data_IF_284689351887
#
_entry.id   IF_284689351887
#
_cell.length_a   1.000
_cell.length_b   1.000
_cell.length_c   1.000
_cell.angle_alpha   90.00
_cell.angle_beta   90.00
_cell.angle_gamma   90.00
#
_symmetry.space_group_name_H-M   'P 1'
#
loop_
_entity.id
_entity.type
_entity.pdbx_description
1 polymer ?
#
# COMPACT_ATOMS: atom_id res chain seq x y z
N UNK A 1 -5.99 -25.25 3.74
CA UNK A 1 -5.96 -24.81 2.22
C UNK A 1 -4.75 -24.43 2.01
N UNK A 2 -4.34 -24.59 1.08
CA UNK A 2 -3.32 -24.64 0.45
C UNK A 2 -2.59 -23.47 -0.87
N UNK A 3 -3.45 -23.91 -1.91
CA UNK A 3 -3.64 -22.61 -3.00
C UNK A 3 -3.86 -20.94 -2.66
N UNK A 4 -3.07 -20.27 -3.30
CA UNK A 4 -3.06 -19.29 -2.36
C UNK A 4 -4.19 -17.84 -2.81
N UNK A 5 -4.45 -18.16 -4.37
CA UNK A 5 -5.87 -17.79 -5.00
C UNK A 5 -7.55 -18.48 -3.78
N UNK A 6 -7.48 -19.63 -3.35
CA UNK A 6 -8.39 -20.11 -2.87
C UNK A 6 -8.50 -19.67 -1.22
N UNK A 7 -7.31 -19.15 -0.72
CA UNK A 7 -7.20 -18.49 0.79
C UNK A 7 -7.26 -17.06 0.78
N UNK A 8 -7.38 -16.38 -0.46
CA UNK A 8 -7.30 -14.66 -1.10
C UNK A 8 -9.47 -15.00 -1.17
N UNK A 9 -9.89 -15.93 -2.10
CA UNK A 9 -11.44 -15.99 -1.88
C UNK A 9 -12.03 -16.05 -0.48
N UNK A 10 -11.18 -16.87 0.03
CA UNK A 10 -12.05 -17.44 1.15
C UNK A 10 -11.95 -16.35 2.21
N UNK A 11 -10.41 -15.21 2.81
CA UNK A 11 -10.51 -14.26 3.31
C UNK A 11 -11.24 -13.21 3.13
N UNK A 12 -11.83 -12.87 1.62
CA UNK A 12 -12.53 -11.86 1.50
C UNK A 12 -13.84 -12.41 1.35
N UNK A 13 -14.17 -13.45 1.41
CA UNK A 13 -15.75 -13.58 1.42
C UNK A 13 -16.10 -13.67 3.00
N UNK A 14 -15.41 -13.46 4.19
CA UNK A 14 -15.16 -14.03 5.29
C UNK A 14 -15.39 -12.31 5.98
N UNK A 15 -14.49 -11.56 5.26
CA UNK A 15 -14.57 -10.58 5.37
C UNK A 15 -15.75 -9.58 5.42
N UNK A 16 -16.32 -9.87 4.04
CA UNK A 16 -17.77 -9.21 3.46
C UNK A 16 -18.72 -9.78 4.37
N UNK A 17 -18.92 -10.77 5.05
CA UNK A 17 -19.47 -11.12 5.20
C UNK A 17 -19.94 -10.85 7.16
N UNK A 18 -18.15 -10.32 7.73
CA UNK A 18 -18.46 -9.26 9.43
C UNK A 18 -18.66 -8.55 8.57
N UNK A 19 -18.47 -7.90 7.52
CA UNK A 19 -18.11 -6.29 7.40
C UNK A 19 -19.88 -5.88 7.54
N UNK A 20 -20.41 -7.29 6.32
CA UNK A 20 -22.21 -6.93 6.51
C UNK A 20 -22.93 -7.29 7.93
N UNK A 21 -22.39 -8.33 8.87
CA UNK A 21 -22.93 -8.39 9.81
C UNK A 21 -22.94 -7.21 10.98
N UNK A 22 -21.90 -6.67 10.87
CA UNK A 22 -21.26 -4.87 11.57
C UNK A 22 -22.11 -3.58 11.05
N UNK A 23 -23.08 -3.90 9.72
CA UNK A 23 -23.21 -2.98 9.14
C UNK A 23 -24.88 -2.74 9.37
N UNK A 24 -25.48 -4.60 9.23
CA UNK A 24 -26.80 -4.38 9.94
C UNK A 24 -26.62 -4.25 11.60
N UNK A 25 -26.14 -4.43 12.00
CA UNK A 25 -25.72 -4.24 13.99
C UNK A 25 -26.04 -2.90 13.92
N UNK A 26 -25.09 -1.74 13.08
CA UNK A 26 -25.30 -0.10 13.30
C UNK A 26 -26.51 0.30 12.76
N UNK A 27 -27.33 -0.41 12.21
CA UNK A 27 -28.76 0.06 12.11
C UNK A 27 -29.12 0.52 10.32
N UNK A 28 -27.47 -0.10 9.13
CA UNK A 28 -27.46 -0.17 7.82
C UNK A 28 -27.37 1.46 7.03
N UNK A 29 -25.95 1.82 7.68
CA UNK A 29 -25.43 3.31 7.23
C UNK A 29 -25.62 3.74 6.05
N UNK A 30 -26.16 4.49 5.43
CA UNK A 30 -26.21 5.08 4.26
C UNK A 30 -25.33 4.92 3.51
N UNK A 31 -24.42 5.78 3.92
CA UNK A 31 -23.04 5.87 3.56
C UNK A 31 -21.70 4.59 3.59
N UNK A 32 -21.14 4.32 2.58
CA UNK A 32 -19.49 3.94 2.78
C UNK A 32 -18.94 4.26 2.21
N UNK A 33 -17.77 5.29 3.14
CA UNK A 33 -16.83 5.81 2.61
C UNK A 33 -15.37 4.96 2.94
N UNK A 34 -14.80 5.15 1.38
CA UNK A 34 -13.34 4.56 0.81
C UNK A 34 -11.81 5.24 0.58
N UNK A 35 -11.20 5.12 0.95
CA UNK A 35 -9.81 5.13 0.38
C UNK A 35 -9.26 5.18 -0.84
N UNK A 36 -10.16 5.08 -1.99
CA UNK A 36 -10.17 5.03 -3.39
C UNK A 36 -8.65 5.69 -3.61
N UNK A 37 -7.55 6.06 -4.19
CA UNK A 37 -6.68 6.59 -4.85
C UNK A 37 -6.82 6.71 -6.28
N UNK A 38 -6.34 7.70 -6.50
CA UNK A 38 -6.35 7.57 -8.50
C UNK A 38 -5.37 6.16 -8.84
N UNK A 39 -4.77 6.26 -8.50
CA UNK A 39 -4.01 4.84 -9.09
C UNK A 39 -4.91 3.40 -8.95
N UNK A 40 -6.14 3.39 -8.02
CA UNK A 40 -7.16 2.56 -8.32
C UNK A 40 -7.97 2.70 -9.03
N UNK A 41 -8.03 3.54 -9.42
CA UNK A 41 -9.49 3.96 -10.54
C UNK A 41 -8.71 3.35 -11.67
N UNK A 42 -7.47 4.11 -12.03
CA UNK A 42 -7.09 3.87 -13.26
C UNK A 42 -6.71 2.48 -13.60
N UNK A 43 -6.51 1.92 -12.56
CA UNK A 43 -6.34 0.50 -12.73
C UNK A 43 -7.67 -0.14 -12.59
N UNK A 44 -9.01 -0.03 -12.60
CA UNK A 44 -10.08 -0.64 -12.75
C UNK A 44 -10.75 -0.05 -13.87
N UNK A 45 -10.12 1.33 -15.03
CA UNK A 45 -10.69 1.55 -15.93
C UNK A 45 -10.17 1.19 -17.29
N UNK A 46 -8.77 0.52 -17.15
CA UNK A 46 -8.02 0.00 -18.27
C UNK A 46 -8.84 -0.95 -18.95
N UNK A 47 -8.78 -0.81 -20.11
CA UNK A 47 -9.70 -1.90 -21.29
C UNK A 47 -8.79 -3.33 -21.34
N UNK A 48 -7.46 -3.47 -21.41
CA UNK A 48 -6.85 -4.91 -21.82
C UNK A 48 -6.85 -5.59 -20.30
N UNK A 49 -7.97 -5.73 -19.74
CA UNK A 49 -7.89 -6.95 -18.96
C UNK A 49 -9.39 -8.25 -19.26
N UNK A 50 -9.48 -7.96 -20.45
CA UNK A 50 -10.51 -9.18 -20.94
C UNK A 50 -10.25 -11.08 -20.47
N UNK A 51 -9.30 -11.14 -20.23
CA UNK A 51 -8.97 -12.46 -19.69
C UNK A 51 -9.05 -12.93 -18.14
N UNK A 52 -9.68 -12.34 -17.28
CA UNK A 52 -9.89 -12.62 -15.67
C UNK A 52 -11.43 -11.85 -15.62
N UNK A 53 -12.50 -12.26 -16.41
CA UNK A 53 -13.54 -11.88 -16.08
C UNK A 53 -13.99 -13.21 -15.38
N UNK A 54 -14.22 -13.15 -14.25
CA UNK A 54 -15.47 -13.40 -13.44
C UNK A 54 -15.30 -13.11 -11.38
N UNK A 55 -13.71 -12.17 -11.33
CA UNK A 55 -13.90 -11.78 -10.03
C UNK A 55 -13.07 -10.24 -9.97
N UNK A 56 -13.18 -9.17 -10.89
CA UNK A 56 -13.11 -8.22 -10.95
C UNK A 56 -14.25 -6.99 -11.55
N UNK A 57 -15.52 -7.19 -10.79
CA UNK A 57 -16.33 -5.82 -11.29
C UNK A 57 -16.04 -4.43 -10.42
N UNK A 58 -15.90 -3.74 -10.85
CA UNK A 58 -15.30 -2.52 -10.36
C UNK A 58 -15.55 -1.86 -8.80
N UNK A 59 -14.62 -0.84 -8.61
CA UNK A 59 -14.77 -0.24 -7.09
C UNK A 59 -14.51 -1.32 -6.06
N UNK A 60 -13.56 -0.44 -4.98
CA UNK A 60 -12.68 -1.14 -3.87
C UNK A 60 -14.05 -1.53 -3.04
N UNK A 61 -15.46 -2.33 -3.54
CA UNK A 61 -16.10 -3.17 -3.25
C UNK A 61 -16.51 -3.98 -3.95
N UNK A 62 -15.69 -5.09 -4.49
CA UNK A 62 -15.82 -6.21 -5.76
C UNK A 62 -16.50 -6.71 -4.88
N UNK A 63 -17.22 -6.97 -4.04
CA UNK A 63 -18.06 -8.21 -3.35
C UNK A 63 -19.27 -8.07 -1.90
N UNK A 64 -19.47 -6.20 -2.01
CA UNK A 64 -20.62 -6.01 -0.93
C UNK A 64 -21.74 -7.20 -1.65
N UNK A 65 -22.87 -8.03 -0.88
CA UNK A 65 -23.52 -8.40 -0.93
C UNK A 65 -24.43 -7.53 -2.12
N UNK A 66 -26.01 -7.83 -3.17
CA UNK A 66 -26.49 -7.21 -3.64
C UNK A 66 -27.68 -6.36 -2.96
N UNK A 67 -27.95 -6.78 -2.13
CA UNK A 67 -29.19 -6.62 -0.81
C UNK A 67 -28.38 -5.14 -0.03
N UNK A 68 -26.92 -5.01 -0.01
CA UNK A 68 -26.49 -3.86 0.92
C UNK A 68 -26.72 -2.09 0.20
N UNK A 69 -27.25 -1.35 0.24
CA UNK A 69 -27.66 -0.06 -0.66
C UNK A 69 -27.28 0.74 0.30
N UNK A 70 -25.48 0.90 0.19
CA UNK A 70 -24.54 1.72 0.50
C UNK A 70 -24.38 3.10 -0.63
N UNK A 71 -24.34 4.57 -0.87
CA UNK A 71 -23.72 5.72 -1.35
C UNK A 71 -22.48 5.87 -0.99
N UNK A 72 -21.98 5.72 -2.14
CA UNK A 72 -19.84 5.50 -1.76
C UNK A 72 -19.51 6.80 -1.69
N UNK A 73 -18.75 7.22 -0.58
CA UNK A 73 -18.19 8.57 -0.71
C UNK A 73 -16.54 8.41 -0.90
N UNK A 74 -15.72 8.69 -1.88
CA UNK A 74 -14.28 8.46 -2.32
C UNK A 74 -13.53 9.61 -2.21
N UNK A 75 -12.95 10.10 -1.27
CA UNK A 75 -12.87 11.44 -1.07
C UNK A 75 -11.72 11.71 -1.67
N UNK A 76 -10.70 10.69 -1.61
CA UNK A 76 -8.98 10.41 -1.89
C UNK A 76 -8.90 10.32 -3.22
N UNK A 77 -10.36 10.32 -4.23
CA UNK A 77 -10.24 9.36 -5.52
C UNK A 77 -9.02 9.98 -6.51
N UNK A 78 -8.91 11.18 -6.89
CA UNK A 78 -7.91 11.92 -7.41
C UNK A 78 -6.43 12.63 -6.65
N UNK A 79 -6.41 11.90 -5.46
CA UNK A 79 -5.25 11.91 -5.10
C UNK A 79 -4.15 10.93 -5.35
N UNK A 80 -2.67 11.00 -5.25
CA UNK A 80 -1.74 10.13 -5.63
C UNK A 80 -1.24 9.46 -4.00
N UNK A 81 -0.53 8.69 -4.05
CA UNK A 81 0.19 8.10 -2.37
C UNK A 81 0.77 9.35 -1.86
N UNK A 82 1.53 9.86 -2.48
CA UNK A 82 2.39 11.25 -1.52
C UNK A 82 1.36 11.92 -1.15
N UNK A 83 0.63 12.86 -2.10
CA UNK A 83 -0.64 13.61 -1.74
C UNK A 83 -1.49 13.41 -0.64
N UNK A 84 -1.77 11.53 -0.67
CA UNK A 84 -2.40 11.09 0.70
C UNK A 84 -2.24 11.28 1.85
N UNK A 85 -0.44 10.80 1.37
CA UNK A 85 0.21 11.00 2.78
C UNK A 85 0.44 12.45 3.46
N UNK A 86 0.60 13.43 2.34
CA UNK A 86 1.09 15.05 2.95
C UNK A 86 -0.87 15.65 3.34
N UNK A 87 -1.85 15.00 2.85
CA UNK A 87 -3.12 15.25 3.60
C UNK A 87 -3.37 14.23 4.97
N UNK A 88 -2.74 13.08 5.25
CA UNK A 88 -2.53 12.27 6.74
C UNK A 88 -1.65 13.49 7.63
N UNK A 89 -0.34 13.59 7.25
CA UNK A 89 0.45 14.86 7.63
C UNK A 89 -0.31 15.89 8.23
N UNK A 90 -0.97 16.66 7.34
CA UNK A 90 -1.78 17.71 7.72
C UNK A 90 -2.91 17.76 8.72
N UNK A 91 -2.79 16.57 8.51
CA UNK A 91 -4.55 16.49 9.67
C UNK A 91 -4.36 15.82 10.79
N UNK A 92 -2.66 15.65 11.50
CA UNK A 92 -2.39 15.27 12.31
C UNK A 92 -1.77 13.54 12.39
N UNK A 93 -2.20 12.97 11.41
CA UNK A 93 -2.18 11.57 11.99
C UNK A 93 -0.01 11.20 11.94
N UNK A 94 -0.29 10.22 12.96
CA UNK A 94 1.37 9.77 13.03
C UNK A 94 2.27 9.56 12.52
N UNK A 95 3.27 9.52 11.95
CA UNK A 95 4.50 9.67 10.84
C UNK A 95 4.63 8.46 10.80
N UNK A 96 4.69 7.58 11.78
CA UNK A 96 4.57 5.95 11.95
C UNK A 96 3.67 5.32 11.11
N UNK A 97 2.27 5.88 11.17
CA UNK A 97 1.44 5.55 10.53
C UNK A 97 0.79 5.70 9.02
N UNK A 98 1.79 7.21 8.36
CA UNK A 98 1.23 7.27 7.47
C UNK A 98 2.40 6.87 6.09
N UNK A 99 3.20 6.89 6.66
CA UNK A 99 4.63 5.87 6.49
C UNK A 99 4.96 4.58 6.07
N UNK A 100 4.12 4.17 7.35
CA UNK A 100 3.95 2.23 7.08
C UNK A 100 4.25 1.57 5.54
N UNK A 101 4.84 0.98 5.41
CA UNK A 101 4.65 0.30 4.25
C UNK A 101 3.01 -0.43 3.99
N UNK A 102 2.99 -0.82 3.05
CA UNK A 102 1.59 -1.45 2.76
C UNK A 102 1.87 -3.01 2.82
N UNK A 103 0.39 -3.46 3.38
CA UNK A 103 0.13 -4.73 4.05
C UNK A 103 -1.30 -5.12 3.12
N UNK A 104 -0.97 -6.05 2.76
CA UNK A 104 -1.72 -7.21 1.61
C UNK A 104 -2.74 -6.99 2.64
N UNK A 105 -4.28 -7.17 1.39
CA UNK A 105 -5.53 -7.42 2.63
C UNK A 105 -6.06 -8.56 2.94
N UNK A 106 -5.72 -9.75 2.17
CA UNK A 106 -5.44 -11.05 3.01
C UNK A 106 -4.54 -11.19 4.16
N UNK A 107 -3.51 -10.30 4.43
CA UNK A 107 -2.26 -10.19 5.67
C UNK A 107 -1.45 -11.44 5.45
N UNK A 108 -1.18 -12.22 6.60
CA UNK A 108 -0.01 -13.03 6.86
C UNK A 108 -1.00 -13.95 5.68
N UNK A 109 -1.78 -14.40 5.17
CA UNK A 109 -2.25 -15.58 4.47
C UNK A 109 -1.64 -15.96 3.26
N UNK A 110 -1.61 -14.95 2.43
CA UNK A 110 -0.58 -14.97 1.44
C UNK A 110 0.90 -14.78 1.65
N UNK A 111 1.53 -14.63 2.77
CA UNK A 111 2.91 -14.68 2.96
C UNK A 111 3.18 -15.67 3.53
N UNK A 112 2.11 -16.47 4.37
CA UNK A 112 2.44 -18.36 4.83
C UNK A 112 2.47 -19.02 3.60
N UNK A 113 3.41 -19.60 3.19
CA UNK A 113 3.06 -20.87 1.96
C UNK A 113 2.93 -21.94 2.64
N UNK A 114 2.10 -22.22 1.84
CA UNK A 114 1.47 -23.77 2.14
C UNK A 114 -0.05 -23.62 3.12
N UNK A 115 -0.32 -24.74 3.93
CA UNK A 115 -1.13 -24.45 4.80
C UNK A 115 -0.75 -23.19 6.14
N UNK A 116 -1.70 -22.59 6.27
CA UNK A 116 -2.08 -21.61 7.47
C UNK A 116 -2.77 -22.18 8.68
N UNK A 117 -1.39 -22.39 9.70
CA UNK A 117 -1.64 -23.06 10.81
C UNK A 117 -1.52 -21.54 12.02
N UNK A 118 -2.36 -22.12 12.97
CA UNK A 118 -1.63 -20.94 14.52
C UNK A 118 -0.27 -20.90 14.73
N UNK A 119 0.50 -22.13 14.86
CA UNK A 119 1.86 -22.21 15.40
C UNK A 119 2.50 -21.64 13.60
N UNK A 120 2.04 -21.87 13.06
CA UNK A 120 3.00 -20.93 11.50
C UNK A 120 2.87 -19.46 11.48
N UNK A 121 1.64 -19.29 11.77
CA UNK A 121 1.31 -17.67 11.85
C UNK A 121 1.62 -16.83 12.97
N UNK A 122 2.24 -17.57 14.29
CA UNK A 122 2.81 -17.24 15.29
C UNK A 122 4.63 -16.82 15.25
N UNK A 123 5.00 -17.56 14.03
CA UNK A 123 6.40 -18.18 14.37
C UNK A 123 6.71 -16.99 13.17
N UNK A 124 5.60 -16.89 11.74
CA UNK A 124 5.61 -15.27 11.24
C UNK A 124 5.71 -14.13 11.54
N UNK A 125 4.61 -14.26 12.75
CA UNK A 125 4.56 -13.12 13.34
C UNK A 125 5.84 -12.34 13.87
N UNK A 126 6.33 -13.41 15.12
CA UNK A 126 7.29 -13.07 15.57
C UNK A 126 8.80 -12.21 14.80
N UNK A 127 8.83 -13.74 13.95
CA UNK A 127 10.05 -12.84 12.46
C UNK A 127 9.78 -11.86 12.05
N UNK A 128 8.01 -11.32 11.45
CA UNK A 128 7.74 -10.55 10.76
C UNK A 128 8.16 -8.96 12.01
N UNK A 129 8.09 -8.97 12.90
CA UNK A 129 8.23 -8.32 14.12
C UNK A 129 9.49 -8.03 14.29
N UNK A 130 10.60 -8.63 14.46
CA UNK A 130 12.09 -9.05 14.40
C UNK A 130 12.74 -7.96 13.50
N UNK A 131 12.25 -8.24 12.30
CA UNK A 131 12.54 -7.76 10.77
C UNK A 131 12.10 -6.23 10.93
N UNK A 132 10.79 -5.59 10.85
CA UNK A 132 10.75 -4.49 11.36
C UNK A 132 11.33 -3.40 12.32
N UNK A 133 11.54 -4.37 13.21
CA UNK A 133 11.96 -3.90 14.12
C UNK A 133 13.42 -3.00 14.28
N UNK A 134 14.05 -4.22 13.49
CA UNK A 134 15.73 -4.14 13.05
C UNK A 134 15.80 -3.02 11.87
N UNK A 135 14.75 -3.09 10.82
CA UNK A 135 14.92 -2.10 9.56
C UNK A 135 14.32 -0.71 10.20
N UNK A 136 13.48 -0.88 11.12
CA UNK A 136 13.37 0.81 12.03
C UNK A 136 14.44 1.12 13.00
N UNK A 137 15.37 0.54 13.41
CA UNK A 137 16.41 0.77 13.84
C UNK A 137 17.39 1.41 12.93
N UNK A 138 17.78 0.56 12.38
CA UNK A 138 18.51 1.17 10.79
C UNK A 138 18.10 2.30 10.25
N UNK A 139 17.13 2.83 10.54
CA UNK A 139 16.31 3.95 9.40
C UNK A 139 15.95 3.61 8.17
N UNK A 140 15.67 2.74 8.09
CA UNK A 140 15.26 1.79 6.62
C UNK A 140 14.03 1.79 6.32
N UNK A 141 13.28 1.77 7.43
CA UNK A 141 11.54 2.34 7.50
C UNK A 141 11.30 3.67 7.52
N UNK A 142 10.25 3.99 7.17
CA UNK A 142 9.52 5.22 7.39
C UNK A 142 9.56 6.61 6.16
N UNK A 143 9.46 7.27 6.36
CA UNK A 143 9.77 8.95 5.26
C UNK A 143 11.05 8.78 4.87
N UNK A 144 10.87 8.40 3.96
CA UNK A 144 11.85 8.94 2.97
C UNK A 144 13.11 10.49 3.41
N UNK A 145 14.36 9.81 4.38
CA UNK A 145 14.74 11.15 4.46
C UNK A 145 15.32 12.05 3.20
N UNK A 146 15.28 13.27 3.05
CA UNK A 146 15.75 14.09 1.77
C UNK A 146 17.01 13.68 1.79
N UNK A 147 17.81 13.45 0.94
CA UNK A 147 19.30 13.23 0.32
C UNK A 147 19.81 14.92 0.47
N UNK A 148 20.58 14.31 1.72
CA UNK A 148 21.10 16.06 1.80
C UNK A 148 22.16 15.87 0.94
N UNK A 149 22.36 17.10 0.40
CA UNK A 149 23.14 17.51 -0.82
C UNK A 149 24.69 16.83 -0.31
N UNK A 150 25.07 15.88 -1.55
CA UNK A 150 26.50 15.30 -1.91
C UNK A 150 27.11 16.71 -1.76
N UNK A 151 27.93 17.58 -1.09
CA UNK A 151 28.80 18.19 -0.93
C UNK A 151 30.09 18.02 -0.43
N UNK A 152 30.69 16.61 -0.41
CA UNK A 152 31.93 15.84 -0.77
C UNK A 152 32.53 15.54 -2.37
N UNK A 153 32.29 15.99 -2.91
CA UNK A 153 33.10 15.46 -3.96
C UNK A 153 34.37 16.83 -3.64
N UNK A 154 35.60 16.52 -3.47
CA UNK A 154 36.81 17.21 -3.29
C UNK A 154 36.86 17.63 -5.17
N UNK A 155 37.02 18.60 -5.54
CA UNK A 155 37.34 18.85 -6.91
C UNK A 155 39.13 19.44 -6.41
N UNK A 156 39.61 18.38 -6.90
CA UNK A 156 40.78 18.28 -6.95
C UNK A 156 40.98 18.63 -8.75
N UNK A 157 40.97 20.04 -8.93
CA UNK A 157 41.48 20.59 -9.75
C UNK A 157 42.94 20.58 -10.53
N UNK A 158 42.60 19.57 -11.40
CA UNK A 158 43.95 19.01 -12.20
C UNK A 158 44.78 19.95 -12.73
N UNK A 159 45.58 20.84 -12.85
CA UNK A 159 46.06 21.73 -13.34
C UNK A 159 46.42 21.74 -15.02
N UNK A 160 45.33 21.87 -15.54
CA UNK A 160 45.76 21.94 -16.94
C UNK A 160 46.47 23.16 -17.11
N UNK A 161 48.38 22.68 -17.61
CA UNK A 161 49.05 24.01 -18.19
C UNK A 161 48.38 24.31 -19.82
N UNK A 162 48.16 25.68 -19.87
CA UNK A 162 47.72 26.18 -21.05
C UNK A 162 49.18 26.53 -21.61
N UNK A 163 49.78 26.14 -22.96
CA UNK A 163 51.13 26.38 -23.32
C UNK A 163 49.94 27.23 -24.37
N UNK A 164 49.89 28.31 -24.44
CA UNK A 164 49.83 29.25 -25.94
C UNK A 164 51.49 29.61 -25.85
N UNK A 165 51.55 29.78 -27.08
CA UNK A 165 52.96 30.04 -28.14
C UNK A 165 52.01 30.35 -29.61
N UNK A 166 51.85 31.75 -29.86
CA UNK A 166 51.81 32.38 -31.20
C UNK A 166 52.87 32.76 -31.48
N UNK A 167 53.05 33.14 -33.17
CA UNK A 167 53.28 33.94 -33.69
C UNK A 167 54.85 34.13 -34.01
N UNK A 168 56.05 33.97 -34.97
CA UNK A 168 56.50 34.55 -35.88
C UNK A 168 56.82 33.78 -37.43
#
# INVERSE_FOLDING_TARGET
>A
VTDPEQKRKIVGEKFIRIFEQQAQMLGQPHFLVQGTIYPDVVESSAPERDKVERIKTHHNVGGLPQDMSFELVEPLRYLFKDEVRAVGETLGLPPELVWRQPFPGPGLTVRCLGEVTAGRLACLRAADAILIEELSAAGLLGKPKALSDSSTVGRQRGSFSSSTAEYS
#
